data_IF_445410478677
#
_entry.id   IF_445410478677
#
_cell.length_a   1.000
_cell.length_b   1.000
_cell.length_c   1.000
_cell.angle_alpha   90.00
_cell.angle_beta   90.00
_cell.angle_gamma   90.00
#
_symmetry.space_group_name_H-M   'P 1'
#
loop_
_entity.id
_entity.type
_entity.pdbx_description
1 polymer ?
#
# COMPACT_ATOMS: atom_id res chain seq x y z
N UNK A 1 -16.11 -10.74 15.98
CA UNK A 1 -14.92 -10.48 16.77
C UNK A 1 -14.49 -9.73 15.55
N UNK A 2 -14.38 -8.82 16.20
CA UNK A 2 -13.45 -7.30 15.15
C UNK A 2 -11.99 -8.21 14.54
N UNK A 3 -11.99 -7.77 13.11
CA UNK A 3 -11.07 -8.09 12.71
C UNK A 3 -10.10 -7.15 12.37
N UNK A 4 -9.01 -6.71 12.37
CA UNK A 4 -8.00 -5.47 11.46
C UNK A 4 -7.56 -6.19 10.05
N UNK A 5 -7.69 -5.24 8.99
CA UNK A 5 -7.45 -5.87 7.79
C UNK A 5 -5.90 -5.23 7.74
N UNK A 6 -5.30 -6.51 7.94
CA UNK A 6 -3.92 -6.59 7.64
C UNK A 6 -3.46 -8.07 6.10
N UNK A 7 -2.82 -6.86 4.84
CA UNK A 7 -2.83 -7.39 3.69
C UNK A 7 -1.44 -8.16 3.45
N UNK A 8 -0.57 -7.80 3.91
CA UNK A 8 0.86 -8.63 4.38
C UNK A 8 1.57 -8.24 5.53
N UNK A 9 2.62 -9.05 5.95
CA UNK A 9 3.16 -9.62 6.67
C UNK A 9 4.16 -7.95 7.30
N UNK A 10 4.77 -7.82 6.36
CA UNK A 10 5.76 -6.56 6.77
C UNK A 10 4.94 -5.34 6.75
N UNK A 11 3.95 -5.27 6.94
CA UNK A 11 2.96 -3.89 6.99
C UNK A 11 3.11 -3.41 8.98
N UNK A 12 3.64 -2.35 9.26
CA UNK A 12 3.54 -2.13 10.16
C UNK A 12 2.62 -1.09 11.22
N UNK A 13 0.80 -0.82 9.87
CA UNK A 13 -0.15 -0.74 10.04
C UNK A 13 -1.08 -1.54 9.94
N UNK A 14 -2.45 -1.05 10.30
CA UNK A 14 -3.52 -2.03 10.03
C UNK A 14 -4.66 -1.15 9.51
N UNK A 15 -5.82 -2.12 8.71
CA UNK A 15 -6.99 -0.77 8.58
C UNK A 15 -7.78 -1.57 9.35
N UNK A 16 -8.54 -0.30 9.72
CA UNK A 16 -9.63 -0.74 10.77
C UNK A 16 -11.22 -0.71 10.11
N UNK A 17 -12.06 -1.63 9.68
CA UNK A 17 -12.99 -2.09 9.36
C UNK A 17 -14.27 -1.58 9.80
N UNK A 18 -14.03 -0.52 11.00
CA UNK A 18 -15.26 -0.62 12.29
C UNK A 18 -14.23 0.61 13.13
N UNK A 19 -15.28 1.33 13.43
CA UNK A 19 -14.45 2.48 14.36
C UNK A 19 -14.22 1.89 15.76
N UNK A 20 -12.81 2.46 16.22
CA UNK A 20 -12.44 1.57 17.24
C UNK A 20 -12.10 2.67 18.73
N UNK A 21 -12.68 2.32 19.65
CA UNK A 21 -13.14 2.97 20.96
C UNK A 21 -11.27 2.72 21.67
N UNK A 22 -10.96 3.73 22.71
CA UNK A 22 -10.05 3.40 23.27
C UNK A 22 -9.98 2.53 24.07
N UNK A 23 -8.93 1.85 24.54
CA UNK A 23 -8.81 0.35 25.43
C UNK A 23 -9.33 -0.77 24.85
N UNK A 24 -9.87 -0.84 23.29
CA UNK A 24 -10.17 -2.05 22.81
C UNK A 24 -8.87 -3.05 22.43
N UNK A 25 -9.37 -4.09 22.70
CA UNK A 25 -8.25 -4.96 22.81
C UNK A 25 -8.05 -5.97 21.78
N UNK A 26 -7.25 -6.40 20.49
CA UNK A 26 -6.83 -6.82 19.67
C UNK A 26 -6.21 -8.28 19.64
N UNK A 27 -6.55 -9.06 20.49
CA UNK A 27 -5.94 -10.48 21.05
C UNK A 27 -4.77 -11.22 19.14
N UNK A 28 -5.36 -10.87 18.37
CA UNK A 28 -4.64 -11.60 17.13
C UNK A 28 -3.20 -10.95 16.77
N UNK A 29 -3.11 -9.97 17.14
CA UNK A 29 -2.15 -8.79 16.85
C UNK A 29 -1.40 -8.34 18.32
N UNK A 30 -1.66 -8.78 19.41
CA UNK A 30 -1.35 -8.69 20.92
C UNK A 30 -1.51 -6.67 21.33
N UNK A 31 -2.54 -6.54 20.92
CA UNK A 31 -2.23 -4.56 20.83
C UNK A 31 -3.61 -4.01 21.61
N UNK A 32 -3.20 -3.15 21.97
CA UNK A 32 -4.71 -2.05 22.55
C UNK A 32 -5.15 -1.08 22.52
N UNK A 33 -6.02 -0.72 21.92
CA UNK A 33 -6.06 0.91 21.00
C UNK A 33 -5.66 1.66 21.85
N UNK A 34 -4.91 2.88 21.74
CA UNK A 34 -4.47 3.89 22.68
C UNK A 34 -5.41 5.11 22.91
N UNK A 35 -5.85 5.54 21.08
CA UNK A 35 -6.75 6.75 20.72
C UNK A 35 -8.32 6.26 20.15
N UNK A 36 -8.88 6.82 20.05
CA UNK A 36 -10.34 6.49 19.21
C UNK A 36 -9.80 6.61 17.89
N UNK A 37 -9.89 5.52 16.92
CA UNK A 37 -9.56 5.44 15.84
C UNK A 37 -10.78 5.58 14.73
N UNK A 38 -11.15 5.88 13.77
CA UNK A 38 -12.07 6.26 12.90
C UNK A 38 -12.72 4.79 12.00
N UNK A 39 -13.29 4.71 11.23
CA UNK A 39 -13.40 3.64 10.35
C UNK A 39 -12.58 4.11 8.97
N UNK A 40 -12.09 3.01 8.76
CA UNK A 40 -10.94 3.22 7.58
C UNK A 40 -9.74 3.87 7.81
N UNK A 41 -9.60 4.59 8.72
CA UNK A 41 -8.14 4.34 9.19
C UNK A 41 -7.22 3.49 10.26
N UNK A 42 -6.54 3.75 9.96
CA UNK A 42 -4.96 3.21 10.44
C UNK A 42 -4.40 2.84 11.99
N UNK A 43 -3.91 2.11 12.21
CA UNK A 43 -3.91 1.99 13.83
C UNK A 43 -2.50 1.00 14.20
N UNK A 44 -1.34 1.52 14.75
CA UNK A 44 -0.29 1.11 14.72
C UNK A 44 0.01 -0.72 15.21
N UNK A 45 0.87 -1.28 14.34
CA UNK A 45 1.03 -2.34 15.15
C UNK A 45 1.91 -2.71 15.75
N UNK A 46 3.31 -2.14 15.40
CA UNK A 46 4.72 -2.22 15.79
C UNK A 46 4.61 -0.77 15.87
N UNK A 47 5.90 -0.95 16.90
CA UNK A 47 6.75 0.32 17.44
C UNK A 47 7.23 0.82 15.64
N UNK A 48 6.98 2.19 15.53
CA UNK A 48 7.45 2.96 14.75
C UNK A 48 8.24 4.10 15.03
N UNK A 49 9.45 4.64 14.97
CA UNK A 49 10.38 5.68 14.99
C UNK A 49 10.53 6.78 14.91
N UNK A 50 10.30 8.11 14.74
CA UNK A 50 10.78 9.16 14.31
C UNK A 50 11.83 9.24 13.32
N UNK A 51 11.21 8.90 11.94
CA UNK A 51 11.53 9.11 10.34
C UNK A 51 11.45 7.67 9.94
N UNK A 52 11.26 7.08 10.35
CA UNK A 52 11.12 5.45 9.99
C UNK A 52 9.77 5.12 9.26
N UNK A 53 9.81 4.49 8.10
CA UNK A 53 8.65 4.49 7.47
C UNK A 53 7.76 3.91 8.05
N UNK A 54 6.22 4.50 7.37
CA UNK A 54 4.78 3.67 7.96
C UNK A 54 4.76 2.63 6.45
N UNK A 55 4.82 1.04 6.75
CA UNK A 55 4.48 0.65 5.54
C UNK A 55 3.09 -0.19 5.17
N UNK A 56 2.04 -0.10 4.65
CA UNK A 56 0.83 -0.42 4.23
C UNK A 56 0.72 -1.03 3.23
N UNK A 57 0.37 -2.63 2.77
CA UNK A 57 -0.11 -3.01 1.49
C UNK A 57 1.61 -3.71 0.79
N UNK A 58 2.50 -3.82 1.67
CA UNK A 58 3.99 -3.96 1.40
C UNK A 58 4.94 -2.43 0.69
N UNK A 59 4.06 -1.60 1.07
CA UNK A 59 4.58 -0.16 0.28
C UNK A 59 4.61 0.83 1.55
N UNK A 60 5.94 1.77 0.97
CA UNK A 60 5.99 2.95 2.02
C UNK A 60 5.09 3.91 1.85
N UNK A 61 4.11 4.26 2.80
CA UNK A 61 3.18 5.21 2.29
C UNK A 61 3.44 6.96 3.17
N UNK A 62 4.43 6.47 3.65
CA UNK A 62 5.27 7.71 4.31
C UNK A 62 6.13 7.71 5.67
N UNK A 63 6.52 8.60 5.96
CA UNK A 63 7.56 8.61 7.40
C UNK A 63 6.78 8.97 8.57
N UNK A 64 7.25 8.72 9.68
CA UNK A 64 6.71 8.86 10.79
C UNK A 64 7.50 10.02 11.36
N UNK A 65 6.61 11.34 11.07
CA UNK A 65 6.67 12.39 12.16
C UNK A 65 7.42 12.33 13.79
N UNK A 66 6.98 11.33 14.44
CA UNK A 66 7.29 11.47 15.34
C UNK A 66 7.05 9.66 15.61
N UNK A 67 7.46 9.14 16.92
CA UNK A 67 7.92 7.86 17.24
C UNK A 67 5.98 7.95 17.37
N UNK A 68 5.80 6.30 17.25
CA UNK A 68 4.40 5.70 16.78
C UNK A 68 4.36 4.67 18.00
N UNK A 69 3.52 3.85 18.88
CA UNK A 69 3.28 3.15 19.55
C UNK A 69 2.23 2.08 19.29
N UNK A 70 2.42 1.00 19.56
CA UNK A 70 1.69 0.18 18.86
C UNK A 70 0.15 0.38 19.81
N UNK A 71 -1.10 0.17 18.72
CA UNK A 71 -2.45 0.46 19.13
C UNK A 71 -2.38 2.00 19.15
N UNK A 72 -1.54 3.25 18.30
CA UNK A 72 -2.28 4.80 18.39
C UNK A 72 -2.77 4.43 17.02
N UNK A 73 -3.26 5.66 16.58
CA UNK A 73 -4.13 6.21 15.49
C UNK A 73 -2.47 6.60 14.16
N UNK A 74 -2.66 6.43 13.57
CA UNK A 74 -1.94 6.75 12.65
C UNK A 74 -2.69 8.06 11.58
N UNK A 75 -2.15 9.08 11.06
CA UNK A 75 -2.86 10.00 10.00
C UNK A 75 -1.76 10.72 9.90
N UNK A 76 -2.12 11.84 9.86
CA UNK A 76 -1.39 13.34 9.27
C UNK A 76 -0.74 14.43 10.39
N UNK A 77 -1.04 13.57 11.53
CA UNK A 77 -0.62 14.28 12.82
C UNK A 77 0.94 13.54 13.62
N UNK A 78 0.83 12.22 12.48
CA UNK A 78 2.23 11.55 12.92
C UNK A 78 2.79 10.98 11.87
N UNK A 79 2.58 10.82 10.16
CA UNK A 79 2.93 10.95 9.42
C UNK A 79 2.61 11.47 7.94
N UNK A 80 3.75 11.94 7.88
CA UNK A 80 4.74 12.33 6.94
C UNK A 80 4.76 12.03 5.50
N UNK A 81 4.88 12.87 4.57
CA UNK A 81 5.17 12.58 3.06
C UNK A 81 6.52 13.40 3.15
N UNK A 82 7.62 12.16 2.39
CA UNK A 82 9.07 12.47 1.93
C UNK A 82 9.18 12.02 0.63
N UNK A 83 10.11 12.28 0.03
CA UNK A 83 10.52 12.31 -1.30
C UNK A 83 11.36 11.25 -0.58
N UNK A 84 11.62 9.91 -1.70
CA UNK A 84 12.60 8.86 -1.62
C UNK A 84 12.39 8.10 -2.92
N UNK A 85 14.02 7.63 -3.32
CA UNK A 85 14.02 6.78 -4.12
C UNK A 85 13.71 5.57 -3.69
N UNK A 86 12.90 4.85 -4.58
CA UNK A 86 12.75 3.42 -5.06
C UNK A 86 13.89 3.27 -5.92
N UNK A 87 14.74 2.15 -5.53
CA UNK A 87 16.04 1.37 -6.37
C UNK A 87 15.15 0.00 -7.00
N UNK A 88 14.24 0.35 -8.23
CA UNK A 88 13.91 -0.66 -9.31
C UNK A 88 15.26 -1.68 -9.31
N UNK A 89 15.62 -2.63 -8.87
CA UNK A 89 16.33 -3.46 -9.53
C UNK A 89 15.61 -4.41 -10.15
N UNK A 90 15.48 -3.94 -11.81
CA UNK A 90 15.17 -4.69 -12.36
C UNK A 90 15.65 -5.80 -12.53
N UNK A 91 15.34 -6.97 -12.20
CA UNK A 91 16.20 -8.09 -12.38
C UNK A 91 16.32 -8.61 -13.77
N UNK A 92 16.94 -7.93 -14.45
CA UNK A 92 17.06 -8.54 -16.03
C UNK A 92 17.60 -9.50 -16.19
N UNK A 93 16.96 -10.81 -16.04
CA UNK A 93 17.61 -12.06 -16.93
C UNK A 93 16.65 -12.47 -16.80
N UNK A 94 15.03 -12.55 -17.37
CA UNK A 94 14.21 -13.40 -18.02
C UNK A 94 13.89 -13.14 -19.52
N UNK A 95 14.93 -13.33 -20.39
CA UNK A 95 14.93 -12.96 -21.44
C UNK A 95 13.65 -14.75 -21.54
N UNK A 96 12.51 -14.75 -21.22
CA UNK A 96 11.05 -15.38 -21.75
C UNK A 96 11.50 -14.80 -22.94
N UNK A 97 12.17 -15.56 -24.31
CA UNK A 97 11.63 -15.48 -25.18
C UNK A 97 10.01 -15.72 -25.87
N UNK A 98 9.31 -14.90 -26.16
CA UNK A 98 7.92 -14.68 -26.10
C UNK A 98 7.74 -16.25 -27.49
N UNK A 99 7.07 -17.28 -26.97
CA UNK A 99 6.52 -18.23 -27.77
C UNK A 99 6.16 -17.73 -29.04
N UNK A 100 6.55 -17.86 -29.97
CA UNK A 100 5.83 -17.53 -31.38
C UNK A 100 4.73 -18.22 -31.07
N UNK A 101 3.40 -17.40 -31.21
CA UNK A 101 2.22 -18.32 -31.19
C UNK A 101 1.32 -17.43 -32.68
N UNK A 102 0.73 -18.48 -32.89
CA UNK A 102 -0.28 -17.92 -34.70
C UNK A 102 -1.61 -17.44 -33.64
N UNK A 103 -1.71 -16.96 -32.64
CA UNK A 103 -3.04 -16.10 -31.99
C UNK A 103 -3.11 -14.59 -32.92
N UNK A 104 -3.97 -14.33 -33.65
CA UNK A 104 -4.58 -12.97 -34.61
C UNK A 104 -5.12 -12.38 -33.84
N UNK A 105 -5.32 -10.73 -34.13
CA UNK A 105 -6.39 -10.43 -33.41
C UNK A 105 -6.69 -9.64 -34.73
N UNK A 106 -7.67 -8.63 -34.26
CA UNK A 106 -8.28 -7.48 -34.99
C UNK A 106 -7.94 -6.63 -34.57
N UNK A 107 -7.26 -5.54 -35.14
CA UNK A 107 -6.24 -4.47 -34.53
C UNK A 107 -6.68 -2.98 -35.90
N UNK A 108 -6.76 -1.95 -35.18
CA UNK A 108 -6.77 -0.56 -35.97
C UNK A 108 -5.73 -0.15 -36.23
N UNK A 109 -5.03 -0.41 -37.55
CA UNK A 109 -4.04 0.02 -38.35
C UNK A 109 -3.97 1.64 -38.23
N UNK A 110 -3.14 2.29 -37.82
CA UNK A 110 -2.79 3.98 -37.66
C UNK A 110 -2.69 4.27 -38.80
N UNK A 111 -2.64 5.78 -39.24
CA UNK A 111 -1.97 6.44 -40.62
C UNK A 111 -0.59 6.35 -40.25
N UNK A 112 0.50 6.31 -39.07
CA UNK A 112 1.70 6.31 -39.22
C UNK A 112 2.51 4.82 -39.22
N UNK A 113 1.43 3.97 -38.77
CA UNK A 113 1.63 2.46 -39.34
C UNK A 113 1.23 1.59 -37.82
N UNK A 114 1.47 2.30 -37.08
CA UNK A 114 1.40 1.37 -35.48
C UNK A 114 -0.07 0.81 -35.79
N UNK A 115 -0.15 -0.71 -34.85
CA UNK A 115 -1.20 -1.01 -34.75
C UNK A 115 -2.20 -1.28 -33.25
N UNK A 116 -3.18 -0.60 -33.10
CA UNK A 116 -3.74 -0.50 -31.61
C UNK A 116 -4.98 -1.08 -31.78
N UNK A 117 -5.37 -2.14 -30.39
CA UNK A 117 -6.67 -2.95 -30.19
C UNK A 117 -7.70 -1.93 -29.61
N UNK A 118 -7.53 -1.34 -29.32
CA UNK A 118 -8.37 0.36 -28.67
C UNK A 118 -7.81 1.63 -29.28
N UNK A 119 -9.34 2.75 -29.39
CA UNK A 119 -8.92 4.26 -29.25
C UNK A 119 -7.91 4.62 -28.27
N UNK A 120 -7.25 5.47 -28.47
CA UNK A 120 -6.66 6.45 -27.38
C UNK A 120 -7.49 7.15 -26.31
N UNK A 121 -7.23 6.91 -25.06
CA UNK A 121 -7.84 7.50 -24.01
C UNK A 121 -7.37 8.59 -23.62
N UNK A 122 -7.43 10.49 -23.60
CA UNK A 122 -6.95 11.13 -23.40
C UNK A 122 -7.95 10.84 -21.68
N UNK A 123 -6.69 11.38 -20.73
CA UNK A 123 -7.19 11.85 -19.54
C UNK A 123 -6.83 13.23 -19.16
N UNK A 124 -7.57 14.13 -18.72
CA UNK A 124 -7.44 15.99 -18.78
C UNK A 124 -7.35 16.48 -17.31
#
# INVERSE_FOLDING_TARGET
MNKLILLDKNDNVAVTPFVISPQTRFANQDIVSVDPIPFGHKICLKPINKGEPVIKYDQIIGFASKSIKPGEHVHSHNLEFKEFNREFSISGKNNIAPEESNLCFEGILRDNGDVATRNYIGII
#
